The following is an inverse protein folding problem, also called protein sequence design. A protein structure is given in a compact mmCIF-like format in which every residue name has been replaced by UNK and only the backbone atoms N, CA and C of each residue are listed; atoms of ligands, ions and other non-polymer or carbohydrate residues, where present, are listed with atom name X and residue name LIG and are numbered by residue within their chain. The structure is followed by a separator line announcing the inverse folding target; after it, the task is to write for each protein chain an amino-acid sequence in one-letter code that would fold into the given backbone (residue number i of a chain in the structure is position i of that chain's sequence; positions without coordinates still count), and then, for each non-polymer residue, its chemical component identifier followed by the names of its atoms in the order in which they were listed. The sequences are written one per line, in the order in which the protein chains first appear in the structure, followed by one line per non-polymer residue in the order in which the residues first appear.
data_IF_788955826532
#
_entry.id   IF_788955826532
#
_cell.length_a   1.000
_cell.length_b   1.000
_cell.length_c   1.000
_cell.angle_alpha   90.00
_cell.angle_beta   90.00
_cell.angle_gamma   90.00
#
_symmetry.space_group_name_H-M   'P 1'
#
loop_
_entity.id
_entity.type
_entity.pdbx_description
1 polymer ?
#
# COMPACT_ATOMS: atom_id res chain seq x y z
N UNK A 1 -38.69 -7.06 4.07
CA UNK A 1 -38.17 -8.07 3.27
C UNK A 1 -36.60 -9.39 3.64
N UNK A 2 -36.71 -9.81 3.56
CA UNK A 2 -35.29 -10.62 3.87
C UNK A 2 -34.47 -10.37 2.49
N UNK A 3 -32.83 -9.94 2.91
CA UNK A 3 -31.74 -9.31 1.59
C UNK A 3 -31.48 -10.94 1.57
N UNK A 4 -31.23 -11.23 0.13
CA UNK A 4 -30.65 -12.65 -0.85
C UNK A 4 -29.47 -13.09 -0.50
N UNK A 5 -28.98 -13.55 0.49
CA UNK A 5 -27.41 -13.63 1.13
C UNK A 5 -25.74 -14.69 -0.01
N UNK A 6 -27.11 -14.32 -1.19
CA UNK A 6 -25.96 -15.04 -2.17
C UNK A 6 -25.00 -13.97 -3.08
N UNK A 7 -25.23 -12.42 -2.40
CA UNK A 7 -24.65 -11.87 -3.09
C UNK A 7 -23.71 -11.20 -2.10
N UNK A 8 -24.30 -11.18 -0.78
CA UNK A 8 -23.34 -11.02 0.30
C UNK A 8 -22.17 -11.68 0.58
N UNK A 9 -21.20 -10.89 0.37
CA UNK A 9 -19.77 -11.61 1.27
C UNK A 9 -19.92 -12.66 2.03
N UNK A 10 -19.94 -13.94 2.36
CA UNK A 10 -20.40 -14.67 3.18
C UNK A 10 -19.86 -14.86 4.01
N UNK A 11 -18.69 -14.60 4.15
CA UNK A 11 -17.29 -14.82 5.66
C UNK A 11 -16.87 -13.35 5.71
N UNK A 12 -17.53 -12.83 6.87
CA UNK A 12 -17.11 -11.69 8.21
C UNK A 12 -15.51 -11.38 8.18
N UNK A 13 -14.54 -12.91 8.13
CA UNK A 13 -13.01 -12.84 7.70
C UNK A 13 -12.96 -12.90 6.68
N UNK A 14 -13.24 -13.22 5.27
CA UNK A 14 -13.03 -12.64 4.45
C UNK A 14 -12.77 -11.26 4.24
N UNK A 15 -13.93 -10.66 4.74
CA UNK A 15 -14.19 -8.81 4.37
C UNK A 15 -12.99 -8.18 5.52
N UNK A 16 -12.45 -9.01 6.65
CA UNK A 16 -11.74 -8.48 8.00
C UNK A 16 -10.27 -8.82 6.98
N UNK A 17 -10.06 -9.42 6.69
CA UNK A 17 -8.53 -9.49 5.57
C UNK A 17 -8.59 -8.70 4.44
N UNK A 18 -9.63 -8.26 3.77
CA UNK A 18 -9.73 -7.45 2.61
C UNK A 18 -9.30 -6.17 3.33
N UNK A 19 -9.99 -5.59 4.28
CA UNK A 19 -9.70 -4.44 4.77
C UNK A 19 -8.36 -4.52 5.68
N UNK A 20 -7.99 -4.89 6.35
CA UNK A 20 -6.78 -5.35 6.66
C UNK A 20 -5.54 -5.33 5.77
N UNK A 21 -5.82 -5.76 4.61
CA UNK A 21 -4.93 -5.61 3.17
C UNK A 21 -4.97 -4.09 2.64
N UNK A 22 -6.27 -3.69 1.96
CA UNK A 22 -6.23 -2.30 1.90
C UNK A 22 -5.50 -1.42 3.10
N UNK A 23 -5.75 -1.51 3.88
CA UNK A 23 -5.43 -0.21 5.29
C UNK A 23 -3.69 -0.75 5.48
N UNK A 24 -3.30 -1.71 6.09
CA UNK A 24 -2.10 -1.90 5.84
C UNK A 24 -1.20 -2.31 4.70
N UNK A 25 -1.55 -2.63 3.99
CA UNK A 25 -0.42 -2.84 2.59
C UNK A 25 -1.09 -1.59 1.68
N UNK A 26 -1.74 -1.17 2.12
CA UNK A 26 -1.65 0.46 1.30
C UNK A 26 -0.93 1.45 1.70
N UNK A 27 -0.74 1.47 2.99
CA UNK A 27 -0.05 2.37 3.98
C UNK A 27 1.39 1.94 3.95
N UNK A 28 2.03 0.45 4.02
CA UNK A 28 3.23 0.40 3.41
C UNK A 28 3.45 0.58 2.09
N UNK A 29 3.02 0.38 0.72
CA UNK A 29 3.52 0.86 -0.83
C UNK A 29 3.43 2.36 -0.70
N UNK A 30 2.36 3.02 -0.18
CA UNK A 30 2.37 4.71 0.10
C UNK A 30 3.70 4.89 0.13
N UNK A 31 4.31 4.70 1.87
CA UNK A 31 5.48 5.16 2.82
C UNK A 31 6.40 4.84 2.07
N UNK A 32 6.54 3.61 1.51
CA UNK A 32 7.77 3.42 0.62
C UNK A 32 7.96 4.22 -0.63
N UNK A 33 6.87 4.00 -1.49
CA UNK A 33 6.77 5.04 -2.61
C UNK A 33 7.62 6.36 -2.22
N UNK A 34 7.25 7.47 -0.94
CA UNK A 34 7.73 8.60 -0.70
C UNK A 34 8.65 8.49 0.11
N UNK A 35 9.40 7.29 0.68
CA UNK A 35 10.50 7.43 1.19
C UNK A 35 11.61 7.14 -0.84
N UNK A 36 11.85 6.27 -0.93
CA UNK A 36 12.22 6.34 -2.01
C UNK A 36 12.39 7.36 -3.21
N UNK A 37 10.95 8.01 -2.96
CA UNK A 37 11.23 9.53 -3.51
C UNK A 37 12.44 10.88 -2.63
N UNK A 38 12.13 10.49 -1.53
CA UNK A 38 12.97 11.17 -0.72
C UNK A 38 14.66 10.82 -0.63
N UNK A 39 15.00 9.50 -1.50
CA UNK A 39 16.14 9.67 -1.55
C UNK A 39 16.54 10.29 -2.76
N UNK A 40 16.04 10.92 -3.96
CA UNK A 40 16.07 11.44 -4.83
C UNK A 40 15.93 12.94 -4.66
N UNK A 41 15.19 13.08 -3.88
CA UNK A 41 14.59 14.71 -3.58
C UNK A 41 15.00 15.05 -2.41
N UNK A 42 15.08 16.46 -2.35
CA UNK A 42 15.44 17.19 -1.17
C UNK A 42 14.41 16.39 0.18
N UNK A 43 14.68 15.97 1.15
CA UNK A 43 13.55 15.13 2.51
C UNK A 43 12.20 16.41 2.69
N UNK A 44 13.60 17.13 3.11
CA UNK A 44 12.45 18.61 3.41
C UNK A 44 10.91 19.02 2.65
N UNK A 45 11.35 18.61 1.65
CA UNK A 45 10.13 18.81 0.14
C UNK A 45 9.08 17.87 0.16
N UNK A 46 9.67 16.40 0.51
CA UNK A 46 9.17 14.91 0.34
C UNK A 46 7.88 14.81 1.39
N UNK A 47 8.62 15.43 2.70
CA UNK A 47 8.03 15.20 4.11
C UNK A 47 6.61 16.06 3.90
N UNK A 48 6.54 17.65 3.51
CA UNK A 48 5.65 18.13 2.84
C UNK A 48 4.27 17.69 2.24
N UNK A 49 4.90 17.30 1.05
CA UNK A 49 4.20 16.75 0.03
C UNK A 49 3.51 15.36 0.39
N UNK A 50 4.09 14.42 1.15
CA UNK A 50 3.44 13.34 1.74
C UNK A 50 2.22 13.41 2.77
N UNK A 51 2.31 14.74 3.50
CA UNK A 51 1.30 14.85 4.21
C UNK A 51 0.24 15.13 3.37
N UNK A 52 -0.22 15.40 2.28
CA UNK A 52 -1.36 15.63 1.07
C UNK A 52 -1.23 14.87 0.79
N UNK A 53 -0.22 13.89 -0.18
CA UNK A 53 -0.28 12.92 -1.29
C UNK A 53 -0.32 11.56 -0.13
N UNK A 54 0.02 11.55 0.68
CA UNK A 54 0.03 10.34 1.37
C UNK A 54 -1.47 9.74 1.38
N UNK A 55 -1.67 10.76 2.30
CA UNK A 55 -3.67 10.46 2.38
C UNK A 55 -4.64 10.00 0.73
N UNK A 56 -4.10 10.75 -0.06
CA UNK A 56 -5.15 10.28 -1.63
C UNK A 56 -4.29 9.10 -1.93
N UNK A 57 -3.12 8.85 -1.84
CA UNK A 57 -2.38 7.47 -2.59
C UNK A 57 -2.94 6.35 -1.45
N UNK A 58 -2.68 6.53 -0.68
CA UNK A 58 -3.41 5.63 0.33
C UNK A 58 -5.12 5.34 0.35
N UNK A 59 -6.07 6.29 0.07
CA UNK A 59 -7.22 6.03 -0.28
C UNK A 59 -7.53 5.32 -1.21
N UNK A 60 -7.19 5.87 -2.01
CA UNK A 60 -6.93 4.89 -3.39
C UNK A 60 -6.88 3.55 -3.26
N UNK A 61 -5.51 3.01 -2.70
CA UNK A 61 -5.24 1.63 -3.10
C UNK A 61 -5.81 1.18 -1.86
N UNK A 62 -6.25 1.54 -0.88
CA UNK A 62 -7.41 1.23 0.14
C UNK A 62 -8.47 0.53 -0.68
N UNK A 63 -8.93 1.70 -1.48
CA UNK A 63 -10.65 1.20 -2.47
C UNK A 63 -9.90 0.03 -3.50
N UNK A 64 -8.68 0.36 -3.79
CA UNK A 64 -8.52 -0.99 -4.79
C UNK A 64 -8.35 -2.24 -4.20
N UNK A 65 -8.06 -2.50 -3.04
CA UNK A 65 -8.45 -3.95 -2.28
C UNK A 65 -9.23 -4.61 -2.28
N UNK A 66 -10.21 -3.92 -2.84
CA UNK A 66 -11.74 -4.69 -2.91
C UNK A 66 -11.82 -5.25 -4.60
N UNK A 67 -10.91 -4.50 -5.53
CA UNK A 67 -11.63 -5.33 -6.77
C UNK A 67 -11.14 -6.23 -6.96
N UNK A 68 -10.39 -7.59 -6.59
CA UNK A 68 -9.75 -8.69 -6.90
C UNK A 68 -11.19 -9.63 -6.26
N UNK A 69 -11.42 -10.62 -7.05
CA UNK A 69 -12.29 -11.63 -6.58
C UNK A 69 -12.48 -12.02 -5.05
N UNK A 70 -10.87 -12.68 -5.04
CA UNK A 70 -10.59 -12.92 -3.97
C UNK A 70 -9.50 -12.20 -2.50
N UNK A 71 -9.77 -12.68 -1.66
CA UNK A 71 -9.06 -11.55 -0.41
C UNK A 71 -7.50 -12.02 -0.38
N UNK A 72 -7.58 -13.16 -0.50
CA UNK A 72 -5.69 -13.38 -0.42
C UNK A 72 -4.93 -13.12 -2.13
N UNK A 73 -5.82 -13.06 -3.22
CA UNK A 73 -4.82 -12.23 -4.41
C UNK A 73 -4.71 -10.62 -3.77
N UNK A 74 -5.89 -10.27 -3.18
CA UNK A 74 -5.20 -8.75 -2.67
C UNK A 74 -4.00 -8.13 -2.01
N UNK A 75 -3.91 -9.19 -0.82
CA UNK A 75 -2.70 -9.60 0.32
C UNK A 75 -1.66 -9.80 -0.49
N UNK A 76 -1.11 -10.64 -1.40
CA UNK A 76 -0.20 -11.62 -1.89
C UNK A 76 0.53 -9.92 -3.06
N UNK A 77 -0.58 -9.58 -3.82
CA UNK A 77 -0.41 -8.14 -4.56
C UNK A 77 0.26 -7.24 -4.13
N UNK A 78 -0.14 -7.18 -2.50
CA UNK A 78 -0.01 -5.57 -1.64
C UNK A 78 1.42 -6.06 -1.49
N UNK A 79 1.38 -7.06 -0.86
CA UNK A 79 2.66 -7.55 0.32
C UNK A 79 3.90 -8.01 -1.16
N UNK A 80 3.94 -8.31 -1.87
CA UNK A 80 4.17 -8.62 -3.27
C UNK A 80 5.18 -7.59 -3.84
N UNK A 81 4.24 -6.03 -3.52
CA UNK A 81 4.62 -4.74 -4.04
C UNK A 81 5.58 -3.99 -3.06
N UNK A 82 5.16 -4.33 -1.97
CA UNK A 82 5.58 -3.63 -0.70
C UNK A 82 7.40 -4.31 -0.73
N UNK A 83 7.38 -5.60 -0.86
CA UNK A 83 8.57 -6.52 -0.90
C UNK A 83 9.70 -5.75 -2.20
N UNK A 84 9.08 -5.68 -3.36
CA UNK A 84 9.92 -5.41 -4.08
C UNK A 84 10.32 -3.72 -4.31
N UNK A 85 9.09 -2.31 -3.57
CA UNK A 85 9.83 -1.34 -3.20
C UNK A 85 10.79 -1.16 -2.11
N UNK A 86 10.72 -2.26 -0.90
CA UNK A 86 11.27 -2.04 -0.09
C UNK A 86 12.61 -2.59 -0.36
N UNK A 87 13.18 -3.32 -1.30
CA UNK A 87 14.36 -3.93 -1.90
C UNK A 87 15.18 -2.55 -2.97
N UNK A 88 14.36 -2.19 -3.80
CA UNK A 88 14.81 -0.67 -4.28
C UNK A 88 14.85 0.30 -3.39
N UNK A 89 14.22 0.53 -2.71
CA UNK A 89 15.05 1.47 -1.13
C UNK A 89 16.14 1.02 -0.51
N UNK A 90 16.62 -0.42 -0.58
CA UNK A 90 17.35 -1.19 0.69
C UNK A 90 18.70 -0.41 -0.38
N UNK A 91 18.52 -0.88 -2.02
CA UNK A 91 19.75 -0.54 -2.94
C UNK A 91 19.84 0.84 -2.96
N UNK A 92 18.55 1.75 -3.10
CA UNK A 92 18.83 3.85 -3.42
C UNK A 92 19.58 3.97 -2.22
N UNK A 93 19.67 3.28 -0.91
CA UNK A 93 19.75 4.39 0.51
C UNK A 93 21.36 3.51 0.49
N UNK A 94 21.78 2.27 0.25
CA UNK A 94 22.74 1.70 -0.09
C UNK A 94 24.21 2.84 -1.20
N UNK A 95 23.45 2.92 -2.30
CA UNK A 95 24.04 3.84 -3.52
C UNK A 95 24.38 5.05 -2.49
N UNK A 96 23.31 5.61 -2.32
CA UNK A 96 23.78 7.14 -1.65
C UNK A 96 24.74 7.08 -0.53
N UNK A 97 24.71 6.03 0.30
CA UNK A 97 25.91 6.34 1.51
C UNK A 97 27.05 5.55 0.85
N UNK A 98 27.49 5.40 -0.30
CA UNK A 98 28.56 4.78 -0.70
C UNK A 98 28.63 6.68 -1.67
N UNK A 99 28.71 7.52 -1.72
CA UNK A 99 28.65 8.88 -2.60
C UNK A 99 28.70 10.04 -1.91
N UNK A 100 28.08 9.63 -0.50
CA UNK A 100 28.47 10.65 0.42
C UNK A 100 29.90 10.62 1.00
#
# INVERSE_FOLDING_TARGET
MPANSKYLTSSPVQRAIRLLTGFVGGYLVTTLLHLIAAAYISKSVILITFTFSGFIIWAVLFIVAYIPKKAWQASLTYFGVTGVLALILFFTNTYNSVLS
#
